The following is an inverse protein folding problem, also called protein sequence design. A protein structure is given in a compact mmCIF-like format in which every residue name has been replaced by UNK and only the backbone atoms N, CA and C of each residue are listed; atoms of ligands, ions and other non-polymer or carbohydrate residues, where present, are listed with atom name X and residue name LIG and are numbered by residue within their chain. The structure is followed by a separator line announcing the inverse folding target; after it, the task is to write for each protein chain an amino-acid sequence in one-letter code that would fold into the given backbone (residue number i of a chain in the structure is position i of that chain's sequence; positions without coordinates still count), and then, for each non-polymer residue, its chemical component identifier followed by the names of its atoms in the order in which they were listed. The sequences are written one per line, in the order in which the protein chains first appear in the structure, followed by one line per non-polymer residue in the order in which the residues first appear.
data_IF_930498131900
#
_entry.id   IF_930498131900
#
_cell.length_a   1.000
_cell.length_b   1.000
_cell.length_c   1.000
_cell.angle_alpha   90.00
_cell.angle_beta   90.00
_cell.angle_gamma   90.00
#
_symmetry.space_group_name_H-M   'P 1'
#
loop_
_entity.id
_entity.type
_entity.pdbx_description
1 polymer ?
#
# COMPACT_ATOMS: atom_id res chain seq x y z
N UNK A 1 34.99 11.17 -38.62
CA UNK A 1 33.46 11.53 -38.05
C UNK A 1 33.38 11.90 -36.72
N UNK A 2 33.45 13.35 -36.77
CA UNK A 2 33.58 14.50 -35.83
C UNK A 2 32.13 14.40 -34.98
N UNK A 3 31.94 13.56 -33.93
CA UNK A 3 30.91 12.85 -32.83
C UNK A 3 30.22 14.40 -32.34
N UNK A 4 28.91 14.62 -33.05
CA UNK A 4 28.41 15.74 -32.92
C UNK A 4 27.56 15.52 -31.15
N UNK A 5 28.42 16.19 -30.44
CA UNK A 5 27.67 15.75 -28.88
C UNK A 5 26.26 17.44 -28.91
N UNK A 6 25.62 16.66 -27.82
CA UNK A 6 24.10 17.29 -27.64
C UNK A 6 24.74 18.86 -27.07
N UNK A 7 25.59 19.04 -26.86
CA UNK A 7 26.04 20.28 -25.72
C UNK A 7 25.97 21.45 -27.14
N UNK A 8 26.83 21.19 -27.81
CA UNK A 8 27.10 22.03 -29.46
C UNK A 8 25.42 22.48 -30.31
N UNK A 9 24.51 21.15 -30.37
CA UNK A 9 23.65 21.38 -30.34
C UNK A 9 22.25 22.65 -29.70
N UNK A 10 22.56 22.25 -28.42
CA UNK A 10 22.22 23.14 -27.26
C UNK A 10 22.68 24.98 -27.00
N UNK A 11 24.12 24.67 -27.37
CA UNK A 11 24.55 25.85 -27.67
C UNK A 11 24.10 26.79 -28.86
N UNK A 12 23.72 26.08 -29.96
CA UNK A 12 22.69 26.88 -31.17
C UNK A 12 20.94 27.07 -30.76
N UNK A 13 20.88 27.09 -29.75
CA UNK A 13 19.54 26.66 -29.49
C UNK A 13 18.34 25.83 -30.19
N UNK A 14 19.20 24.81 -30.85
CA UNK A 14 18.52 24.04 -31.55
C UNK A 14 17.03 23.68 -30.68
N UNK A 15 17.12 23.55 -29.15
CA UNK A 15 15.96 22.47 -28.72
C UNK A 15 14.61 23.58 -28.50
N UNK A 16 15.08 25.18 -28.61
CA UNK A 16 14.22 26.30 -28.47
C UNK A 16 13.10 26.46 -30.05
N UNK A 17 14.37 26.38 -31.21
CA UNK A 17 13.95 26.58 -32.68
C UNK A 17 12.65 25.35 -33.04
N UNK A 18 13.28 24.19 -32.67
CA UNK A 18 12.83 22.25 -32.92
C UNK A 18 11.79 22.18 -31.39
N UNK A 19 11.52 23.12 -30.78
CA UNK A 19 10.59 22.87 -29.63
C UNK A 19 10.57 21.82 -29.12
N UNK A 20 11.89 20.94 -28.48
CA UNK A 20 12.20 19.64 -27.88
C UNK A 20 11.33 19.51 -26.80
N UNK A 21 10.85 18.34 -26.34
CA UNK A 21 10.52 18.11 -24.97
C UNK A 21 11.53 18.33 -23.95
N UNK A 22 11.46 18.23 -22.81
CA UNK A 22 11.87 18.23 -21.57
C UNK A 22 12.56 17.02 -21.16
N UNK A 23 11.85 16.22 -21.43
CA UNK A 23 12.18 14.50 -21.44
C UNK A 23 13.23 14.36 -22.21
N UNK A 24 13.17 15.33 -23.47
CA UNK A 24 14.01 14.56 -25.03
C UNK A 24 15.80 15.37 -24.62
N UNK A 25 15.30 16.98 -23.98
CA UNK A 25 16.95 17.34 -23.49
C UNK A 25 17.59 16.63 -22.49
N UNK A 26 16.72 16.03 -21.66
CA UNK A 26 17.51 14.98 -20.79
C UNK A 26 17.92 13.99 -21.17
N UNK A 27 17.17 13.08 -22.06
CA UNK A 27 18.24 12.10 -22.79
C UNK A 27 19.02 12.46 -23.67
N UNK A 28 19.24 13.11 -24.25
CA UNK A 28 20.55 14.08 -24.72
C UNK A 28 21.41 14.20 -24.23
N UNK A 29 21.28 15.04 -23.44
CA UNK A 29 22.28 15.26 -22.06
C UNK A 29 22.64 14.00 -21.74
N UNK A 30 22.06 13.23 -21.18
CA UNK A 30 22.59 11.92 -20.89
C UNK A 30 23.39 10.87 -22.04
N UNK A 31 22.95 10.99 -23.16
CA UNK A 31 23.81 10.42 -24.15
C UNK A 31 25.19 10.94 -24.17
N UNK A 32 25.51 12.16 -23.96
CA UNK A 32 26.19 12.99 -23.89
C UNK A 32 27.23 12.26 -22.71
N UNK A 33 26.89 12.65 -21.66
CA UNK A 33 27.27 11.77 -20.30
C UNK A 33 27.67 10.16 -20.90
N UNK A 34 27.04 9.46 -21.34
CA UNK A 34 27.42 8.02 -21.57
C UNK A 34 28.78 8.14 -22.61
N UNK A 35 28.77 8.99 -23.67
CA UNK A 35 29.77 9.52 -24.66
C UNK A 35 30.70 9.63 -23.27
N UNK A 36 31.22 10.72 -22.72
CA UNK A 36 32.22 10.60 -21.72
C UNK A 36 32.69 9.76 -20.78
N UNK A 37 31.81 8.70 -20.67
CA UNK A 37 32.12 7.73 -19.76
C UNK A 37 31.49 7.84 -18.15
N UNK A 38 30.45 9.23 -17.77
CA UNK A 38 30.23 9.16 -16.55
C UNK A 38 28.71 8.42 -16.33
N UNK A 39 28.27 8.33 -17.24
CA UNK A 39 27.30 6.52 -16.96
C UNK A 39 27.67 6.01 -17.90
N UNK A 40 27.23 4.65 -17.37
CA UNK A 40 26.82 3.25 -18.09
C UNK A 40 25.69 3.41 -18.90
N UNK A 41 25.78 2.35 -20.47
CA UNK A 41 25.08 2.30 -21.38
C UNK A 41 23.36 1.29 -20.74
N UNK A 42 23.29 0.68 -19.52
CA UNK A 42 22.32 0.28 -18.74
C UNK A 42 22.25 1.26 -17.83
N UNK A 43 22.40 2.48 -17.61
CA UNK A 43 21.32 3.59 -17.00
C UNK A 43 21.02 4.19 -17.68
N UNK A 44 21.76 4.77 -18.40
CA UNK A 44 20.82 5.36 -19.84
C UNK A 44 19.60 4.26 -20.66
N UNK A 45 20.23 2.92 -20.94
CA UNK A 45 18.65 2.51 -21.32
C UNK A 45 17.94 2.00 -20.24
N UNK A 46 18.07 2.17 -18.78
CA UNK A 46 16.78 2.26 -17.81
C UNK A 46 15.76 3.33 -18.30
N UNK A 47 16.54 4.41 -18.00
CA UNK A 47 15.70 5.46 -18.55
C UNK A 47 14.73 5.59 -19.20
N UNK A 48 14.86 5.01 -20.42
CA UNK A 48 13.76 4.66 -21.38
C UNK A 48 13.12 3.80 -21.28
N UNK A 49 14.01 2.15 -20.86
CA UNK A 49 12.84 1.14 -20.63
C UNK A 49 12.12 1.35 -19.60
N UNK A 50 12.29 1.59 -18.52
CA UNK A 50 11.36 1.96 -17.27
C UNK A 50 10.32 3.22 -17.72
N UNK A 51 10.35 4.09 -18.59
CA UNK A 51 9.70 5.17 -19.05
C UNK A 51 8.30 4.89 -20.37
N UNK A 52 7.54 4.61 -20.41
CA UNK A 52 6.75 5.03 -21.69
C UNK A 52 6.58 6.17 -22.30
N UNK A 53 6.60 6.98 -21.18
CA UNK A 53 6.39 8.84 -21.81
C UNK A 53 8.23 9.08 -22.87
N UNK A 54 9.31 8.59 -21.72
CA UNK A 54 10.55 8.91 -22.26
C UNK A 54 10.43 7.86 -23.48
N UNK A 55 10.00 6.83 -24.06
CA UNK A 55 10.36 6.37 -25.19
C UNK A 55 9.52 6.85 -26.48
N UNK A 56 8.31 7.17 -25.95
CA UNK A 56 7.20 7.65 -26.98
C UNK A 56 7.79 9.00 -27.44
N UNK A 57 8.52 9.88 -26.56
CA UNK A 57 8.94 11.37 -26.44
C UNK A 57 10.04 11.29 -27.55
N UNK A 58 10.91 10.25 -28.34
CA UNK A 58 12.07 9.67 -28.58
C UNK A 58 11.03 9.46 -30.04
N UNK A 59 10.30 8.82 -30.35
CA UNK A 59 9.82 8.36 -31.11
C UNK A 59 8.71 9.72 -32.05
N UNK A 60 8.13 10.28 -31.16
CA UNK A 60 7.41 11.95 -31.55
C UNK A 60 8.57 12.48 -32.11
N UNK A 61 9.98 12.47 -31.26
CA UNK A 61 11.21 13.37 -31.96
C UNK A 61 11.41 13.37 -33.45
N UNK A 62 11.93 11.82 -33.30
CA UNK A 62 12.54 11.52 -34.77
C UNK A 62 11.24 11.63 -35.90
N UNK A 63 9.99 11.48 -35.69
CA UNK A 63 8.57 11.63 -36.58
C UNK A 63 8.60 13.48 -36.86
N UNK A 64 8.89 13.86 -35.53
CA UNK A 64 8.78 15.38 -36.01
C UNK A 64 10.01 15.91 -36.54
N UNK A 65 11.09 15.74 -36.43
CA UNK A 65 12.57 15.48 -37.49
C UNK A 65 12.43 15.26 -38.79
N UNK A 66 11.38 14.09 -39.12
CA UNK A 66 11.25 13.91 -40.46
C UNK A 66 10.01 14.85 -40.91
N UNK A 67 9.51 15.60 -40.45
CA UNK A 67 8.09 16.44 -40.56
C UNK A 67 9.11 18.00 -40.95
N UNK A 68 9.45 18.12 -40.05
CA UNK A 68 10.83 19.40 -40.73
C UNK A 68 11.82 19.31 -41.65
N UNK A 69 12.30 18.19 -42.05
CA UNK A 69 13.07 17.57 -43.74
C UNK A 69 12.01 18.22 -45.18
N UNK A 70 10.93 17.60 -44.36
CA UNK A 70 10.48 18.01 -45.46
C UNK A 70 9.59 19.56 -46.00
N UNK A 71 9.27 19.99 -44.49
CA UNK A 71 9.12 21.30 -44.75
C UNK A 71 10.48 22.42 -44.83
N UNK A 72 11.46 22.11 -44.42
CA UNK A 72 12.89 23.12 -44.64
C UNK A 72 13.62 22.30 -44.73
N UNK A 73 14.20 22.32 -46.44
CA UNK A 73 15.44 21.41 -46.37
C UNK A 73 17.09 21.79 -46.35
N UNK A 74 16.78 22.98 -45.73
CA UNK A 74 18.27 23.81 -45.43
C UNK A 74 18.09 23.46 -43.56
N UNK A 75 17.59 22.57 -42.87
CA UNK A 75 17.80 22.12 -41.38
C UNK A 75 17.96 20.59 -42.09
N UNK A 76 18.26 20.17 -42.85
CA UNK A 76 18.28 18.60 -42.89
C UNK A 76 19.46 18.14 -41.93
N UNK A 77 20.99 19.08 -42.14
CA UNK A 77 21.64 18.34 -41.28
C UNK A 77 21.62 18.08 -39.80
N UNK A 78 20.87 19.42 -39.75
CA UNK A 78 20.51 19.45 -37.73
C UNK A 78 19.15 18.59 -37.32
N UNK A 79 18.61 17.95 -38.07
CA UNK A 79 17.60 16.99 -37.84
C UNK A 79 18.21 15.38 -38.36
N UNK A 80 19.23 15.62 -39.00
CA UNK A 80 19.74 14.05 -39.16
C UNK A 80 20.50 13.97 -38.11
N UNK A 81 21.06 14.81 -37.50
CA UNK A 81 21.86 14.42 -36.17
C UNK A 81 20.96 14.56 -34.97
N UNK A 82 20.16 14.86 -35.04
CA UNK A 82 18.97 14.63 -33.77
C UNK A 82 18.57 13.46 -33.87
N UNK A 83 18.21 12.70 -35.23
CA UNK A 83 17.71 11.86 -35.36
C UNK A 83 18.89 10.56 -35.12
N UNK A 84 19.62 10.63 -35.07
CA UNK A 84 21.40 10.06 -35.18
C UNK A 84 21.22 9.55 -33.27
N UNK A 85 20.80 10.76 -32.82
CA UNK A 85 21.01 11.05 -31.13
C UNK A 85 20.00 10.20 -30.46
N UNK A 86 18.97 10.06 -31.05
CA UNK A 86 17.40 9.32 -30.67
C UNK A 86 17.18 7.57 -30.86
N UNK A 87 18.27 7.28 -32.30
CA UNK A 87 18.23 6.11 -32.25
C UNK A 87 19.58 5.73 -31.85
N UNK A 88 20.96 5.95 -31.51
CA UNK A 88 21.56 5.57 -30.24
C UNK A 88 20.72 5.52 -29.08
N UNK A 89 20.28 6.35 -28.46
CA UNK A 89 19.42 6.17 -27.11
C UNK A 89 19.13 4.87 -27.04
N UNK A 90 17.60 4.43 -28.74
CA UNK A 90 16.92 3.70 -28.96
C UNK A 90 17.46 2.05 -28.62
N UNK A 91 18.50 1.39 -29.44
CA UNK A 91 19.74 1.75 -29.99
C UNK A 91 20.23 0.54 -28.13
N UNK A 92 20.95 1.78 -27.72
CA UNK A 92 21.42 1.38 -25.85
C UNK A 92 20.43 0.62 -24.92
N UNK A 93 18.61 1.35 -25.37
CA UNK A 93 17.85 0.91 -24.89
C UNK A 93 17.10 -0.59 -25.12
N UNK A 94 17.14 -1.02 -26.00
CA UNK A 94 17.25 -1.83 -26.53
C UNK A 94 18.31 -2.89 -26.54
N UNK A 95 19.50 -2.87 -26.55
CA UNK A 95 20.31 -4.11 -26.10
C UNK A 95 19.63 -4.34 -24.42
N UNK A 96 19.82 -5.88 -24.14
CA UNK A 96 19.43 -6.02 -23.25
C UNK A 96 20.66 -6.27 -22.38
N UNK A 97 20.29 -6.05 -21.00
CA UNK A 97 20.93 -5.66 -19.70
C UNK A 97 22.04 -6.58 -19.64
N UNK A 98 23.38 -6.15 -19.32
CA UNK A 98 24.21 -7.51 -19.14
C UNK A 98 23.52 -8.45 -17.84
N UNK A 99 24.15 -9.82 -18.30
CA UNK A 99 23.27 -10.73 -16.94
C UNK A 99 23.76 -10.30 -15.59
N UNK A 100 24.95 -9.51 -15.80
CA UNK A 100 24.94 -9.02 -14.08
C UNK A 100 23.63 -8.89 -13.48
N UNK A 101 22.92 -9.09 -13.28
CA UNK A 101 21.81 -8.85 -11.94
C UNK A 101 22.32 -8.32 -10.94
N UNK A 102 22.35 -7.42 -10.33
CA UNK A 102 22.41 -6.85 -8.94
C UNK A 102 22.17 -7.50 -7.92
N UNK A 103 22.87 -8.37 -7.30
CA UNK A 103 22.58 -9.73 -6.55
C UNK A 103 21.98 -9.18 -5.48
N UNK A 104 20.91 -8.74 -5.27
CA UNK A 104 20.48 -8.37 -4.29
C UNK A 104 19.86 -9.31 -3.05
N UNK A 105 19.66 -10.71 -3.23
CA UNK A 105 19.69 -11.93 -2.46
C UNK A 105 21.21 -11.87 -2.08
N UNK A 106 22.21 -11.68 -2.55
CA UNK A 106 23.35 -11.79 -1.75
C UNK A 106 24.35 -10.86 -0.72
N UNK A 107 22.96 -9.73 -0.75
CA UNK A 107 22.71 -8.47 0.29
C UNK A 107 22.59 -9.08 1.68
N UNK A 108 23.50 -8.64 2.83
CA UNK A 108 23.02 -8.71 3.89
C UNK A 108 21.16 -8.87 4.39
N UNK A 109 20.48 -9.07 5.14
CA UNK A 109 19.09 -9.21 5.11
C UNK A 109 18.66 -7.42 5.42
N UNK A 110 19.41 -7.37 6.83
CA UNK A 110 19.42 -5.76 7.18
C UNK A 110 19.45 -4.31 5.77
N UNK A 111 20.11 -4.70 4.81
CA UNK A 111 20.41 -4.04 3.79
C UNK A 111 18.95 -3.93 2.61
N UNK A 112 18.31 -5.59 2.89
CA UNK A 112 17.56 -5.91 2.01
C UNK A 112 16.32 -5.39 2.49
N UNK A 113 16.17 -5.35 3.92
CA UNK A 113 14.95 -4.47 4.38
C UNK A 113 15.00 -3.44 4.33
N UNK A 114 15.85 -2.50 3.99
CA UNK A 114 16.06 -0.91 4.07
C UNK A 114 15.78 -0.43 2.81
N UNK A 115 16.29 -1.62 1.93
CA UNK A 115 16.02 -1.40 0.45
C UNK A 115 14.73 -1.67 0.00
N UNK A 116 13.58 -2.87 0.92
CA UNK A 116 12.84 -3.16 0.31
C UNK A 116 11.27 -1.91 1.10
N UNK A 117 11.80 -1.80 2.40
CA UNK A 117 11.52 -0.37 2.82
C UNK A 117 11.14 1.09 2.16
N UNK A 118 12.30 1.17 1.46
CA UNK A 118 11.89 2.63 0.58
C UNK A 118 11.50 2.52 -0.40
N UNK A 119 11.33 0.93 -0.75
CA UNK A 119 10.38 0.76 -2.03
C UNK A 119 9.19 0.82 -1.76
N UNK A 120 8.54 0.18 -0.36
CA UNK A 120 7.17 0.02 -0.30
C UNK A 120 6.95 1.52 0.12
N UNK A 121 7.49 2.49 0.89
CA UNK A 121 6.63 3.60 1.23
C UNK A 121 7.14 5.13 0.15
N UNK A 122 7.73 4.37 -0.94
CA UNK A 122 7.56 5.48 -1.98
C UNK A 122 6.37 5.27 -2.61
N UNK A 123 5.99 3.88 -2.96
CA UNK A 123 4.42 3.47 -3.43
C UNK A 123 3.48 3.62 -2.29
N UNK A 124 3.43 3.01 -1.60
CA UNK A 124 2.75 3.20 -0.07
C UNK A 124 2.80 4.42 0.97
N UNK A 125 2.81 5.81 0.23
CA UNK A 125 2.67 7.05 1.31
C UNK A 125 1.97 6.89 2.29
N UNK A 126 0.93 6.52 2.30
CA UNK A 126 -0.21 6.51 3.55
C UNK A 126 -0.16 5.46 4.30
N UNK A 127 -0.15 5.78 5.91
CA UNK A 127 0.03 4.69 6.75
C UNK A 127 -0.80 3.67 6.95
N UNK A 128 -2.48 4.07 6.30
CA UNK A 128 -3.76 3.73 6.42
C UNK A 128 -3.96 2.87 5.05
N UNK A 129 -3.89 1.79 5.05
CA UNK A 129 -4.31 0.85 3.73
C UNK A 129 -5.33 0.07 3.75
N UNK A 130 -5.95 0.11 3.22
CA UNK A 130 -7.38 -0.24 2.51
C UNK A 130 -7.54 -1.35 1.96
N UNK A 131 -7.56 -2.85 2.41
CA UNK A 131 -7.45 -4.40 1.29
C UNK A 131 -8.01 -4.11 0.17
N UNK A 132 -7.74 -4.02 -1.02
CA UNK A 132 -7.99 -4.35 -1.93
C UNK A 132 -9.40 -5.35 -2.20
N UNK A 133 -9.21 -6.60 -1.97
CA UNK A 133 -10.11 -7.42 -2.18
C UNK A 133 -11.38 -7.49 -1.49
N UNK A 134 -12.06 -7.36 -1.82
CA UNK A 134 -13.72 -7.49 -1.38
C UNK A 134 -14.23 -8.39 -0.54
N UNK A 135 -14.28 -8.69 0.93
CA UNK A 135 -15.11 -10.10 1.53
C UNK A 135 -16.55 -10.04 0.65
N UNK A 136 -16.88 -11.07 0.25
CA UNK A 136 -18.45 -11.46 -0.15
C UNK A 136 -19.64 -10.74 0.79
N UNK A 137 -19.26 -10.44 2.08
CA UNK A 137 -20.06 -10.16 3.19
C UNK A 137 -20.83 -8.93 2.91
N UNK A 138 -22.50 -9.16 3.06
CA UNK A 138 -23.44 -7.77 3.35
C UNK A 138 -23.54 -6.86 4.12
N UNK A 139 -22.39 -6.84 4.77
CA UNK A 139 -22.22 -5.54 5.97
C UNK A 139 -22.30 -4.50 5.35
N UNK A 140 -22.75 -3.37 6.35
CA UNK A 140 -23.21 -2.16 5.60
C UNK A 140 -22.15 -0.99 5.66
N UNK A 141 -21.85 -0.45 4.53
CA UNK A 141 -20.51 0.29 4.51
C UNK A 141 -20.77 1.48 5.33
N UNK A 142 -19.85 1.81 6.19
CA UNK A 142 -19.87 3.12 6.83
C UNK A 142 -19.15 4.21 6.91
N UNK A 143 -18.11 4.39 6.01
CA UNK A 143 -16.87 5.26 5.80
C UNK A 143 -17.09 5.62 4.34
N UNK A 144 -17.70 6.86 3.80
CA UNK A 144 -17.80 7.28 2.55
C UNK A 144 -16.10 7.60 1.61
N UNK A 145 -15.21 7.27 2.35
CA UNK A 145 -13.90 7.50 2.03
C UNK A 145 -13.11 6.31 1.93
N UNK A 146 -13.95 4.98 1.97
CA UNK A 146 -13.29 3.23 1.49
C UNK A 146 -13.53 3.29 0.10
N UNK A 147 -12.95 4.21 -0.71
CA UNK A 147 -12.64 4.13 -2.00
C UNK A 147 -11.00 3.02 -2.19
N UNK A 148 -11.42 1.64 -2.17
CA UNK A 148 -10.15 1.27 -2.03
C UNK A 148 -9.11 1.53 -3.49
N UNK A 149 -8.25 2.45 -3.35
CA UNK A 149 -7.53 3.61 -3.99
C UNK A 149 -6.29 2.71 -3.95
N UNK A 150 -5.61 1.42 -4.79
CA UNK A 150 -4.68 0.81 -5.07
C UNK A 150 -4.17 1.39 -6.13
N UNK A 151 -3.21 1.87 -6.62
CA UNK A 151 -2.48 2.22 -8.13
C UNK A 151 -2.04 1.26 -8.46
N UNK A 152 -1.82 1.17 -9.63
CA UNK A 152 -0.89 0.39 -10.77
C UNK A 152 0.26 -0.50 -9.74
N UNK A 153 0.86 0.43 -9.20
CA UNK A 153 2.00 0.05 -8.80
C UNK A 153 2.04 -0.50 -7.61
N UNK A 154 0.73 -0.28 -6.81
CA UNK A 154 0.72 -0.83 -5.46
C UNK A 154 -0.07 -2.17 -5.97
N UNK A 155 -0.48 -2.74 -6.74
CA UNK A 155 -0.70 -3.95 -6.82
C UNK A 155 0.43 -4.55 -7.77
N UNK A 156 1.28 -3.84 -8.42
CA UNK A 156 2.35 -4.43 -9.16
C UNK A 156 3.70 -4.89 -8.36
N UNK A 157 3.68 -4.21 -7.14
CA UNK A 157 4.98 -3.99 -6.63
C UNK A 157 4.92 -5.53 -5.42
N UNK A 158 4.35 -6.14 -4.87
CA UNK A 158 4.48 -7.46 -4.57
C UNK A 158 4.70 -8.49 -5.48
N UNK A 159 4.29 -8.75 -6.72
CA UNK A 159 4.24 -9.74 -7.87
C UNK A 159 5.46 -9.43 -8.64
N UNK A 160 6.46 -7.95 -8.56
CA UNK A 160 7.83 -8.04 -9.02
C UNK A 160 8.69 -8.20 -8.49
N UNK A 161 8.76 -8.73 -7.21
CA UNK A 161 9.91 -9.09 -6.05
C UNK A 161 10.08 -10.68 -6.27
N UNK A 162 9.09 -11.74 -6.98
CA UNK A 162 9.71 -12.76 -7.02
C UNK A 162 9.08 -13.57 -5.66
N UNK A 163 8.88 -15.20 -5.33
CA UNK A 163 8.18 -15.86 -4.59
C UNK A 163 9.19 -15.53 -3.06
N UNK A 164 10.64 -15.95 -3.09
CA UNK A 164 11.18 -15.52 -2.17
C UNK A 164 11.48 -14.20 -1.21
N UNK A 165 11.80 -13.17 -2.34
CA UNK A 165 11.45 -12.00 -1.73
C UNK A 165 10.32 -11.19 -1.23
N UNK A 166 9.05 -12.08 -2.01
CA UNK A 166 7.58 -11.30 -1.28
C UNK A 166 7.11 -11.73 -0.04
N UNK A 167 7.76 -12.74 0.56
CA UNK A 167 8.17 -12.91 2.05
C UNK A 167 8.57 -11.86 2.78
N UNK A 168 9.76 -11.40 2.33
CA UNK A 168 10.66 -10.16 3.01
C UNK A 168 9.43 -9.15 3.08
N UNK A 169 9.11 -8.92 1.81
CA UNK A 169 8.27 -7.25 1.52
C UNK A 169 6.93 -7.63 2.71
N UNK A 170 6.16 -8.98 2.29
CA UNK A 170 4.84 -8.86 3.07
C UNK A 170 5.49 -9.36 5.04
N UNK A 171 6.68 -9.16 4.77
CA UNK A 171 7.29 -8.74 6.43
C UNK A 171 6.70 -7.56 6.85
N UNK A 172 7.38 -6.75 6.10
CA UNK A 172 7.85 -5.24 6.04
C UNK A 172 6.72 -4.57 6.09
N UNK A 173 5.84 -4.83 4.78
CA UNK A 173 4.42 -4.28 4.76
C UNK A 173 3.40 -4.40 5.77
N UNK A 174 3.18 -5.67 6.16
CA UNK A 174 2.17 -5.89 6.89
C UNK A 174 2.67 -5.42 8.67
N UNK A 175 3.45 -5.17 9.05
CA UNK A 175 4.38 -4.64 9.93
C UNK A 175 4.60 -3.42 10.14
N UNK A 176 4.38 -2.51 8.83
CA UNK A 176 4.63 -0.62 8.79
C UNK A 176 3.78 -0.55 8.56
N UNK A 177 1.90 -0.86 8.06
CA UNK A 177 0.99 -0.85 7.63
C UNK A 177 -0.22 -0.52 8.39
N UNK A 178 -0.94 0.26 8.82
CA UNK A 178 -2.50 0.03 9.63
C UNK A 178 -3.22 -0.26 8.44
N UNK A 179 -4.02 -1.72 8.88
CA UNK A 179 -4.85 -2.38 8.02
C UNK A 179 -6.28 -1.63 8.63
N UNK A 180 -6.99 -0.90 7.24
CA UNK A 180 -8.91 -0.71 7.69
C UNK A 180 -9.55 -1.20 7.02
N UNK A 181 -10.24 -2.30 8.20
CA UNK A 181 -11.19 -3.20 7.74
C UNK A 181 -13.03 -2.48 7.44
N UNK A 182 -13.71 -3.04 6.84
CA UNK A 182 -15.18 -1.99 6.82
C UNK A 182 -15.56 -2.97 7.79
N UNK A 183 -15.64 -4.41 8.21
CA UNK A 183 -16.34 -5.40 9.39
C UNK A 183 -15.43 -6.34 9.80
N UNK A 184 -15.98 -6.57 10.85
CA UNK A 184 -15.17 -7.72 10.95
C UNK A 184 -15.26 -9.25 10.26
N UNK A 185 -16.40 -9.63 9.39
CA UNK A 185 -16.19 -10.60 8.68
C UNK A 185 -15.65 -10.53 7.35
N UNK A 186 -14.73 -9.20 6.94
CA UNK A 186 -13.73 -8.63 5.87
C UNK A 186 -12.86 -9.20 6.62
N UNK A 187 -12.47 -8.52 7.79
CA UNK A 187 -11.32 -8.89 9.06
C UNK A 187 -11.06 -10.70 8.74
N UNK A 188 -11.74 -11.00 9.44
CA UNK A 188 -11.70 -12.63 9.46
C UNK A 188 -11.95 -13.20 8.11
N UNK A 189 -12.13 -13.03 6.69
CA UNK A 189 -11.84 -13.04 5.16
C UNK A 189 -10.53 -12.70 4.79
N UNK A 190 -9.76 -11.84 5.71
CA UNK A 190 -8.32 -11.86 5.69
C UNK A 190 -7.69 -12.28 5.98
N UNK A 191 -7.99 -12.46 7.63
CA UNK A 191 -7.27 -13.50 8.08
C UNK A 191 -7.13 -15.61 8.26
N UNK A 192 -7.89 -15.60 7.72
CA UNK A 192 -8.13 -16.89 6.63
C UNK A 192 -7.36 -17.21 5.61
N UNK A 193 -7.30 -16.19 4.63
CA UNK A 193 -7.30 -16.51 3.17
C UNK A 193 -5.15 -16.10 3.39
N UNK A 194 -5.06 -15.32 3.69
CA UNK A 194 -3.51 -14.48 3.71
C UNK A 194 -2.93 -15.24 4.94
N UNK A 195 -2.06 -15.99 4.56
CA UNK A 195 -1.36 -16.72 5.78
C UNK A 195 -0.12 -15.64 6.55
N UNK A 196 0.37 -15.20 5.30
CA UNK A 196 1.41 -14.33 5.11
C UNK A 196 0.48 -12.74 6.06
N UNK A 197 -0.54 -12.24 5.73
CA UNK A 197 -0.98 -10.98 6.45
C UNK A 197 -1.45 -11.88 8.13
N UNK A 198 -1.80 -12.80 8.50
CA UNK A 198 -1.96 -12.97 9.81
C UNK A 198 -0.51 -13.57 10.43
N UNK A 199 0.20 -14.05 9.95
CA UNK A 199 1.65 -13.72 10.66
C UNK A 199 2.36 -12.31 10.57
N UNK A 200 2.23 -11.37 9.97
CA UNK A 200 3.02 -10.46 10.43
C UNK A 200 2.29 -9.03 10.53
N UNK A 201 1.21 -9.06 10.11
CA UNK A 201 0.13 -7.57 10.67
C UNK A 201 0.68 -7.32 12.23
N UNK A 202 0.35 -6.23 12.26
CA UNK A 202 0.71 -5.64 13.33
C UNK A 202 -0.24 -4.62 14.15
N UNK A 203 -0.91 -3.70 13.02
CA UNK A 203 -1.95 -2.71 13.30
C UNK A 203 -3.45 -2.98 12.52
N UNK A 204 -4.43 -3.13 13.47
CA UNK A 204 -5.39 -3.42 12.70
C UNK A 204 -6.98 -2.05 12.92
N UNK A 205 -7.43 -1.42 12.35
CA UNK A 205 -8.54 -0.45 12.71
C UNK A 205 -9.69 -1.29 11.55
N UNK A 206 -10.53 -1.67 13.09
CA UNK A 206 -11.68 -2.56 12.01
C UNK A 206 -13.30 -2.39 13.13
N UNK A 207 -14.39 -2.17 12.17
CA UNK A 207 -15.54 -1.52 12.37
C UNK A 207 -16.37 -3.15 12.92
N UNK A 208 -16.40 -2.86 14.24
CA UNK A 208 -17.14 -3.90 15.21
C UNK A 208 -18.64 -3.84 14.76
N UNK A 209 -19.03 -4.91 13.53
CA UNK A 209 -20.21 -5.23 12.91
C UNK A 209 -19.98 -6.95 11.98
N UNK A 210 -21.54 -7.30 12.26
CA UNK A 210 -21.60 -8.35 10.87
C UNK A 210 -22.00 -9.30 12.22
N UNK A 211 -22.09 -10.88 11.10
CA UNK A 211 -22.42 -12.27 12.32
C UNK A 211 -21.18 -12.93 12.33
N UNK A 212 -20.24 -12.51 12.09
CA UNK A 212 -18.40 -13.32 12.05
C UNK A 212 -17.55 -12.81 12.69
N UNK A 213 -18.43 -11.65 14.05
CA UNK A 213 -17.29 -10.77 14.94
C UNK A 213 -16.86 -11.56 15.66
N UNK A 214 -17.76 -13.11 15.89
CA UNK A 214 -16.50 -13.55 17.22
C UNK A 214 -15.60 -14.89 16.76
N UNK A 215 -15.95 -15.48 15.40
CA UNK A 215 -14.54 -15.85 14.74
C UNK A 215 -13.59 -14.72 14.55
N UNK A 216 -13.92 -13.81 13.98
CA UNK A 216 -13.01 -12.72 13.60
C UNK A 216 -12.15 -12.64 14.75
N UNK A 217 -12.47 -12.49 16.07
CA UNK A 217 -11.79 -12.40 17.28
C UNK A 217 -11.13 -13.41 18.07
N UNK A 218 -11.73 -14.26 17.70
CA UNK A 218 -11.08 -15.99 17.91
C UNK A 218 -9.76 -15.82 17.01
N UNK A 219 -9.79 -15.22 15.77
CA UNK A 219 -8.76 -15.16 15.30
C UNK A 219 -7.61 -14.64 15.82
N UNK A 220 -8.51 -13.16 15.69
CA UNK A 220 -7.55 -12.15 15.92
C UNK A 220 -6.54 -12.52 17.15
N UNK A 221 -7.31 -13.25 18.47
CA UNK A 221 -6.67 -13.66 19.59
C UNK A 221 -5.26 -14.51 19.10
N UNK A 222 -5.13 -14.92 17.90
CA UNK A 222 -4.10 -15.92 17.78
C UNK A 222 -3.10 -15.01 16.50
N UNK A 223 -2.88 -13.62 16.81
CA UNK A 223 -2.39 -13.18 15.76
C UNK A 223 -0.86 -12.80 16.03
N UNK A 224 0.04 -13.65 16.26
CA UNK A 224 1.52 -13.35 16.91
C UNK A 224 2.22 -12.10 17.10
N UNK A 225 1.79 -11.19 16.05
CA UNK A 225 2.47 -10.02 16.02
C UNK A 225 1.61 -8.75 16.37
N UNK A 226 0.24 -8.88 16.43
CA UNK A 226 -0.85 -7.75 16.51
C UNK A 226 -0.74 -6.89 17.59
N UNK A 227 -0.29 -5.45 17.46
CA UNK A 227 0.90 -4.65 18.53
C UNK A 227 -0.64 -3.52 18.74
N UNK A 228 -1.56 -3.16 18.02
CA UNK A 228 -2.72 -2.34 18.06
C UNK A 228 -4.01 -2.48 17.40
N UNK A 229 -4.79 -2.38 18.46
CA UNK A 229 -6.54 -2.60 17.24
C UNK A 229 -7.43 -1.31 17.97
N UNK A 230 -7.72 -1.19 17.02
CA UNK A 230 -8.36 0.46 17.02
C UNK A 230 -9.95 -0.41 16.42
N UNK A 231 -10.88 -0.47 17.22
CA UNK A 231 -12.44 -0.45 16.80
C UNK A 231 -13.22 0.37 17.02
N UNK A 232 -13.81 0.39 15.54
CA UNK A 232 -14.94 1.45 15.51
C UNK A 232 -16.44 0.84 15.99
N UNK A 233 -17.09 1.63 16.57
CA UNK A 233 -18.66 1.08 16.80
C UNK A 233 -19.73 2.07 16.33
N UNK A 234 -21.09 1.38 15.94
CA UNK A 234 -21.74 2.65 15.55
C UNK A 234 -23.10 1.45 15.77
N UNK A 235 -24.11 2.12 15.04
CA UNK A 235 -25.40 1.64 15.66
C UNK A 235 -25.69 0.00 15.21
N UNK A 236 -24.94 -0.28 13.96
CA UNK A 236 -24.91 -1.58 13.49
C UNK A 236 -24.12 -2.58 13.94
N UNK A 237 -23.40 -1.79 15.24
CA UNK A 237 -22.90 -3.10 15.89
C UNK A 237 -23.39 -3.56 16.92
N UNK A 238 -24.61 -3.07 17.40
CA UNK A 238 -25.58 -3.11 18.65
C UNK A 238 -26.38 -4.10 17.72
N UNK A 239 -26.87 -3.85 16.24
CA UNK A 239 -27.53 -5.30 15.59
C UNK A 239 -27.09 -6.35 16.22
N UNK A 240 -25.89 -6.87 16.44
CA UNK A 240 -25.30 -8.04 16.40
C UNK A 240 -25.34 -8.82 18.08
N UNK A 241 -25.92 -9.58 18.46
CA UNK A 241 -26.13 -10.00 20.01
C UNK A 241 -25.75 -11.01 19.88
N UNK A 242 -24.69 -11.69 21.45
CA UNK A 242 -24.52 -13.00 21.58
C UNK A 242 -25.67 -13.30 22.09
N UNK A 243 -25.40 -15.09 21.71
CA UNK A 243 -26.91 -16.16 22.02
C UNK A 243 -27.07 -16.11 22.80
N UNK A 244 -27.00 -15.42 24.47
CA UNK A 244 -27.08 -15.43 25.12
C UNK A 244 -28.15 -14.70 25.55
N UNK A 245 -27.60 -13.40 25.35
CA UNK A 245 -28.41 -11.97 24.94
C UNK A 245 -29.77 -12.37 24.17
N UNK A 246 -29.43 -13.20 22.57
CA UNK A 246 -30.79 -13.51 22.13
C UNK A 246 -31.57 -14.18 22.75
N UNK A 247 -31.84 -15.33 23.86
CA UNK A 247 -32.34 -15.76 24.73
C UNK A 247 -32.91 -15.22 25.31
N UNK A 248 -32.35 -14.87 26.24
CA UNK A 248 -32.87 -13.78 27.49
C UNK A 248 -33.80 -12.55 27.21
N UNK A 249 -34.00 -11.82 25.80
CA UNK A 249 -34.53 -11.14 24.89
C UNK A 249 -35.83 -12.17 24.98
N UNK A 250 -35.75 -13.08 24.65
CA UNK A 250 -37.32 -14.21 24.71
C UNK A 250 -38.33 -14.02 26.36
N UNK A 251 -37.43 -14.19 26.57
CA UNK A 251 -37.85 -14.66 28.29
C UNK A 251 -37.97 -13.27 28.77
N UNK A 252 -36.95 -11.99 28.72
CA UNK A 252 -36.92 -10.77 30.27
C UNK A 252 -37.37 -9.57 29.06
N UNK A 253 -38.55 -9.56 27.96
CA UNK A 253 -38.49 -8.99 26.93
C UNK A 253 -38.21 -6.62 27.34
N UNK A 254 -39.13 -6.51 28.95
CA UNK A 254 -38.55 -5.46 29.19
C UNK A 254 -37.66 -5.38 29.84
N UNK A 255 -36.67 -5.94 30.32
CA UNK A 255 -34.96 -6.13 30.72
C UNK A 255 -33.97 -5.93 29.31
N UNK A 256 -34.32 -6.16 28.63
CA UNK A 256 -33.57 -6.27 26.94
C UNK A 256 -34.70 -5.32 26.02
N UNK A 257 -35.49 -4.15 26.32
CA UNK A 257 -35.64 -3.33 25.39
C UNK A 257 -34.36 -2.78 24.54
N UNK A 258 -33.24 -2.34 25.06
CA UNK A 258 -32.50 -1.65 24.48
C UNK A 258 -31.07 -2.96 24.74
N UNK A 259 -30.62 -2.67 23.99
CA UNK A 259 -29.36 -3.87 23.76
C UNK A 259 -28.08 -2.99 24.29
N UNK A 260 -27.39 -3.40 25.78
CA UNK A 260 -26.33 -3.53 26.38
C UNK A 260 -25.08 -3.47 25.73
N UNK A 261 -23.76 -2.56 25.88
CA UNK A 261 -22.72 -3.39 25.04
C UNK A 261 -21.81 -4.13 25.66
N UNK A 262 -22.53 -5.14 26.95
CA UNK A 262 -21.61 -6.61 27.46
C UNK A 262 -22.73 -7.40 26.59
N UNK A 263 -23.72 -7.16 25.84
CA UNK A 263 -24.57 -8.49 25.03
C UNK A 263 -23.85 -8.37 23.28
N UNK A 264 -23.01 -7.98 23.42
CA UNK A 264 -22.34 -7.56 22.21
C UNK A 264 -22.03 -8.92 21.28
N UNK A 265 -22.30 -9.28 20.23
CA UNK A 265 -21.66 -10.21 19.88
C UNK A 265 -20.38 -10.37 19.45
N UNK A 266 -19.61 -11.33 19.98
CA UNK A 266 -18.06 -11.42 19.73
C UNK A 266 -17.31 -10.24 20.93
N UNK A 267 -17.67 -9.80 22.21
CA UNK A 267 -16.99 -9.13 23.34
C UNK A 267 -16.56 -9.95 23.99
N UNK A 268 -16.81 -11.23 23.95
CA UNK A 268 -16.30 -12.32 24.92
C UNK A 268 -14.39 -12.89 24.49
N UNK A 269 -15.03 -13.12 23.23
CA UNK A 269 -14.07 -13.38 21.98
C UNK A 269 -12.91 -12.31 21.94
N UNK A 270 -12.86 -10.87 21.91
CA UNK A 270 -12.38 -9.86 21.97
C UNK A 270 -11.71 -9.99 23.43
N UNK A 271 -12.39 -10.07 24.42
CA UNK A 271 -11.80 -10.32 25.92
C UNK A 271 -10.88 -11.54 26.14
N UNK A 272 -10.96 -12.10 25.05
CA UNK A 272 -9.37 -13.17 24.72
C UNK A 272 -8.15 -12.91 24.56
N UNK A 273 -8.13 -11.59 23.71
CA UNK A 273 -7.09 -11.05 22.96
C UNK A 273 -6.37 -10.36 23.96
N UNK A 274 -4.89 -10.48 23.82
CA UNK A 274 -4.28 -10.40 25.09
C UNK A 274 -2.64 -9.79 24.05
N UNK A 275 -1.86 -9.02 25.54
CA UNK A 275 -0.88 -8.63 24.89
C UNK A 275 -0.28 -7.29 23.56
N UNK A 276 -1.77 -6.58 23.32
CA UNK A 276 -1.41 -5.75 22.40
C UNK A 276 -0.83 -4.14 23.45
N UNK A 277 -0.10 -3.22 22.46
CA UNK A 277 0.82 -2.40 22.91
C UNK A 277 -0.44 -0.97 23.20
N UNK A 278 -1.63 -1.08 22.06
CA UNK A 278 -2.27 0.22 22.16
C UNK A 278 -3.75 -0.25 21.71
N UNK A 279 -4.89 -0.05 22.44
CA UNK A 279 -6.41 -0.19 21.83
C UNK A 279 -7.40 1.14 22.08
N UNK A 280 -7.72 1.34 20.58
CA UNK A 280 -8.15 2.47 21.12
C UNK A 280 -10.10 2.05 20.24
N UNK A 281 -11.33 2.58 21.03
CA UNK A 281 -12.52 2.51 20.60
C UNK A 281 -13.26 3.62 20.36
N UNK A 282 -13.22 3.80 19.52
CA UNK A 282 -13.95 5.18 18.54
C UNK A 282 -15.35 4.70 18.17
N UNK A 283 -16.58 5.91 18.93
CA UNK A 283 -17.68 5.61 18.50
C UNK A 283 -18.14 6.38 17.23
N UNK A 284 -18.93 6.03 15.92
CA UNK A 284 -19.06 6.66 15.04
C UNK A 284 -20.20 7.48 15.34
N UNK A 285 -19.70 8.81 15.28
CA UNK A 285 -20.97 9.78 15.77
C UNK A 285 -22.59 9.49 15.68
N UNK A 286 -23.18 9.11 16.24
CA UNK A 286 -24.89 9.30 16.11
C UNK A 286 -25.60 10.49 16.82
N UNK A 287 -25.90 11.83 16.13
CA UNK A 287 -26.49 12.51 16.99
C UNK A 287 -25.98 13.33 18.04
N UNK A 288 -25.97 14.81 18.14
CA UNK A 288 -25.54 15.36 19.54
C UNK A 288 -26.46 15.04 20.11
N UNK A 289 -26.41 14.70 21.27
CA UNK A 289 -27.07 14.54 22.74
C UNK A 289 -27.80 13.12 22.59
N UNK A 290 -26.63 12.11 22.43
CA UNK A 290 -26.87 10.53 23.36
C UNK A 290 -26.82 11.05 24.68
N UNK A 291 -27.97 9.69 25.60
CA UNK A 291 -28.24 10.11 26.61
C UNK A 291 -26.85 9.99 27.60
N UNK A 292 -26.86 10.46 28.43
CA UNK A 292 -25.47 10.26 29.31
C UNK A 292 -25.53 8.54 30.07
N UNK A 293 -26.47 8.03 30.20
CA UNK A 293 -26.37 6.27 30.32
C UNK A 293 -25.64 6.04 29.28
N UNK A 294 -25.76 6.39 28.06
CA UNK A 294 -25.53 5.35 27.04
C UNK A 294 -23.75 6.23 26.61
N UNK A 295 -23.27 7.19 27.35
CA UNK A 295 -21.78 7.82 26.83
C UNK A 295 -21.00 6.98 28.17
N UNK A 296 -21.95 6.19 29.49
CA UNK A 296 -21.29 5.97 30.83
C UNK A 296 -21.13 4.72 29.75
N UNK A 297 -22.11 4.14 29.29
CA UNK A 297 -21.78 2.66 28.72
C UNK A 297 -20.46 2.10 27.42
N UNK A 298 -20.23 3.29 26.91
CA UNK A 298 -19.75 3.27 26.20
C UNK A 298 -18.12 4.00 26.51
N UNK A 299 -18.13 4.85 27.27
CA UNK A 299 -16.47 4.70 28.48
C UNK A 299 -16.51 3.72 29.08
N UNK A 300 -17.50 2.39 29.73
CA UNK A 300 -17.31 1.58 30.55
C UNK A 300 -16.49 0.58 29.27
N UNK A 301 -17.05 0.43 28.23
CA UNK A 301 -16.36 -0.18 27.18
C UNK A 301 -15.29 -0.12 27.01
N UNK A 302 -14.31 1.52 26.74
CA UNK A 302 -13.40 1.80 26.09
C UNK A 302 -12.35 1.07 27.12
N UNK A 303 -12.92 1.57 28.48
CA UNK A 303 -11.90 1.32 29.40
C UNK A 303 -11.53 -0.13 29.91
N UNK A 304 -12.90 -0.82 29.67
CA UNK A 304 -12.74 -2.53 29.73
C UNK A 304 -11.97 -3.12 28.43
N UNK A 305 -11.81 -2.48 27.75
CA UNK A 305 -11.07 -3.21 26.36
C UNK A 305 -9.99 -3.08 26.88
N UNK A 306 -9.71 -1.37 26.88
CA UNK A 306 -8.05 -1.05 27.19
C UNK A 306 -7.63 -1.88 27.91
N UNK A 307 -7.99 -1.75 28.92
CA UNK A 307 -7.63 -2.07 30.28
C UNK A 307 -7.59 -4.34 30.34
N UNK A 308 -8.53 -4.35 29.82
CA UNK A 308 -8.01 -5.70 29.36
C UNK A 308 -6.88 -6.58 28.39
N UNK A 309 -7.16 -6.09 27.11
CA UNK A 309 -6.42 -6.54 25.83
C UNK A 309 -5.44 -5.89 26.42
N UNK A 310 -4.54 -4.83 26.89
CA UNK A 310 -3.36 -4.82 27.16
C UNK A 310 -2.61 -5.73 27.84
N UNK A 311 -3.33 -6.56 28.89
CA UNK A 311 -2.56 -7.38 29.44
C UNK A 311 -1.92 -8.59 29.03
N UNK A 312 -0.91 -8.99 30.02
CA UNK A 312 0.29 -9.87 29.25
C UNK A 312 -0.71 -11.10 28.45
N UNK A 313 0.27 -11.58 27.41
CA UNK A 313 -0.07 -12.93 26.82
C UNK A 313 -0.30 -14.03 27.97
N UNK A 314 -0.88 -15.01 28.19
CA UNK A 314 -0.55 -16.19 29.56
C UNK A 314 0.60 -16.94 28.84
N UNK A 315 1.27 -16.82 27.77
CA UNK A 315 2.30 -17.29 27.33
C UNK A 315 3.84 -16.98 28.21
N UNK A 316 3.58 -15.69 28.35
CA UNK A 316 4.66 -14.39 28.91
C UNK A 316 4.54 -14.70 30.58
N UNK A 317 3.63 -15.03 30.88
CA UNK A 317 3.41 -15.98 32.57
C UNK A 317 4.42 -16.31 32.69
N UNK A 318 5.03 -17.80 31.66
CA UNK A 318 5.60 -18.92 32.21
C UNK A 318 7.19 -19.11 32.04
N UNK A 319 7.61 -17.29 31.78
CA UNK A 319 8.63 -17.03 31.72
C UNK A 319 9.40 -16.05 32.80
N UNK A 320 8.51 -16.38 33.78
CA UNK A 320 8.98 -15.04 35.37
C UNK A 320 8.83 -16.31 36.21
N UNK A 321 9.33 -17.25 36.04
CA UNK A 321 9.85 -18.47 37.23
C UNK A 321 11.31 -19.31 36.77
#
# INVERSE_FOLDING_TARGET
MTSTTWYALRSKAVHTRFGLSKNIQLLLNSLDLYKAGSIDATELGRMVRLSAHRRAALANTISKCAGIIKKQPSEIKTCVEIIEMCTEILEIADRRPPEGVFPFRKLPVEIRDKILDLMISNVFRTTGIIPAEKSSCECPTFDRHNISFQTKQMKALPTLLGASLNHEFCRIFFRKHTFRFRCSCELLAHLQRNKMFFAHVRHIIVHWCGDDCAKAFKMLAKCPRLETLNLSISKSTYSFVSPRAQLMRGFFSASYRTVRASDLLGLDELLEVRGLKDVQVSHTPNRANAPMSIEMDRSGLSRLLSGSLTLPRDDDKINIF
#
